data_IF_745124278744
#
_entry.id   IF_745124278744
#
_cell.length_a   1.000
_cell.length_b   1.000
_cell.length_c   1.000
_cell.angle_alpha   90.00
_cell.angle_beta   90.00
_cell.angle_gamma   90.00
#
_symmetry.space_group_name_H-M   'P 1'
#
loop_
_entity.id
_entity.type
_entity.pdbx_description
1 polymer ?
#
# COMPACT_ATOMS: atom_id res chain seq x y z
N UNK A 1 2.67 8.78 3.73
CA UNK A 1 2.89 7.69 4.00
C UNK A 1 3.21 6.40 2.89
N UNK A 2 4.10 5.78 3.32
CA UNK A 2 4.01 4.53 2.51
C UNK A 2 4.36 3.39 3.25
N UNK A 3 3.24 3.00 3.83
CA UNK A 3 3.43 0.97 4.37
C UNK A 3 3.90 0.32 3.98
N UNK A 4 5.09 -0.77 3.99
CA UNK A 4 5.49 -1.36 3.01
C UNK A 4 6.49 -1.28 1.97
N UNK A 5 8.32 -1.18 1.96
CA UNK A 5 8.79 -0.65 0.95
C UNK A 5 9.67 -1.37 0.45
N UNK A 6 8.34 -2.46 -0.06
CA UNK A 6 8.93 -3.29 -1.29
C UNK A 6 8.91 -2.33 -2.62
N UNK A 7 8.92 -3.15 -4.15
CA UNK A 7 9.34 -2.89 -4.69
C UNK A 7 7.82 -1.68 -5.25
N UNK A 8 6.91 -1.74 -5.08
CA UNK A 8 5.63 -0.84 -5.85
C UNK A 8 5.49 0.19 -4.56
N UNK A 9 5.91 0.40 -3.25
CA UNK A 9 6.15 0.98 -2.31
C UNK A 9 7.83 2.26 -2.96
N UNK A 10 8.69 1.34 -3.57
CA UNK A 10 9.72 2.29 -3.47
C UNK A 10 9.38 3.32 -4.78
N UNK A 11 8.21 2.81 -5.91
CA UNK A 11 8.17 3.19 -6.91
C UNK A 11 7.00 4.57 -6.57
N UNK A 12 5.83 4.27 -5.67
CA UNK A 12 5.31 4.98 -5.13
C UNK A 12 6.64 6.24 -4.40
N UNK A 13 6.92 6.11 -3.55
CA UNK A 13 7.75 7.17 -2.89
C UNK A 13 8.33 7.82 -4.36
N UNK A 14 8.92 7.48 -4.95
CA UNK A 14 10.03 7.74 -5.97
C UNK A 14 8.96 9.04 -6.82
N UNK A 15 7.82 8.67 -7.22
CA UNK A 15 6.63 9.34 -7.85
C UNK A 15 6.50 10.67 -6.80
N UNK A 16 5.65 10.47 -5.68
CA UNK A 16 5.44 11.36 -4.57
C UNK A 16 6.26 12.38 -4.53
N UNK A 17 7.89 12.17 -4.10
CA UNK A 17 8.54 12.58 -3.94
C UNK A 17 9.03 13.91 -5.30
N UNK A 18 8.54 13.27 -6.48
CA UNK A 18 8.36 14.20 -8.04
C UNK A 18 7.60 15.10 -7.83
N UNK A 19 6.50 15.43 -7.30
CA UNK A 19 5.00 15.79 -6.97
C UNK A 19 5.71 16.82 -5.55
N UNK A 20 6.86 16.52 -4.72
CA UNK A 20 6.87 18.03 -4.07
C UNK A 20 6.70 17.38 -2.50
N UNK A 21 5.74 15.65 -2.55
CA UNK A 21 5.61 15.38 -1.32
C UNK A 21 6.58 14.94 -0.51
N UNK A 22 6.50 15.20 0.85
CA UNK A 22 7.09 14.74 1.94
C UNK A 22 6.81 13.64 1.94
N UNK A 23 7.92 12.43 1.84
CA UNK A 23 7.46 10.76 2.02
C UNK A 23 8.13 10.36 2.99
N UNK A 24 7.53 9.85 4.00
CA UNK A 24 7.54 8.83 5.36
C UNK A 24 7.24 7.63 4.45
N UNK A 25 8.18 6.19 5.23
CA UNK A 25 7.99 5.00 4.80
C UNK A 25 8.03 4.30 6.27
N UNK A 26 7.27 2.90 6.50
CA UNK A 26 7.97 2.10 7.41
C UNK A 26 7.64 0.63 6.48
N UNK A 27 8.44 0.11 6.82
CA UNK A 27 8.27 -1.61 6.59
C UNK A 27 9.14 -2.60 7.72
N UNK A 28 8.34 -3.56 7.99
CA UNK A 28 8.91 -4.74 9.11
C UNK A 28 9.99 -5.44 8.78
N UNK A 29 10.54 -5.21 7.15
CA UNK A 29 12.04 -6.31 7.14
C UNK A 29 12.69 -5.41 6.34
N UNK A 30 12.64 -3.75 5.74
CA UNK A 30 13.58 -3.55 5.51
C UNK A 30 14.12 -2.37 6.02
N UNK A 31 15.57 -2.46 6.38
CA UNK A 31 16.09 -1.43 7.28
C UNK A 31 15.81 -0.18 6.82
N UNK A 32 15.97 1.21 8.30
CA UNK A 32 15.60 2.20 8.08
C UNK A 32 16.69 2.33 6.83
N UNK A 33 18.17 2.30 7.04
CA UNK A 33 19.03 2.67 6.08
C UNK A 33 18.94 3.12 4.81
N UNK A 34 18.14 1.38 4.49
CA UNK A 34 17.77 0.93 2.93
C UNK A 34 16.76 2.13 2.79
N UNK A 35 15.61 2.86 3.59
CA UNK A 35 14.30 3.45 3.09
C UNK A 35 15.41 5.26 2.66
N UNK A 36 16.19 5.56 4.22
CA UNK A 36 16.84 6.55 3.51
C UNK A 36 17.85 6.89 2.93
N UNK A 37 18.32 5.68 1.78
CA UNK A 37 19.01 5.90 1.29
C UNK A 37 18.23 5.91 -0.18
N UNK A 38 17.09 5.98 -0.10
CA UNK A 38 16.34 5.98 -1.55
C UNK A 38 15.61 7.43 -1.18
N UNK A 39 16.09 8.40 -0.16
CA UNK A 39 15.97 9.71 -0.04
C UNK A 39 14.32 10.06 0.75
N UNK A 40 14.05 8.89 1.32
CA UNK A 40 12.38 8.40 2.04
C UNK A 40 12.88 8.59 3.54
N UNK A 41 12.31 9.79 4.34
CA UNK A 41 12.16 9.62 5.89
C UNK A 41 11.80 7.82 6.40
N UNK A 42 12.13 7.48 7.00
CA UNK A 42 11.71 6.44 8.13
C UNK A 42 11.67 6.57 9.25
N UNK A 43 9.95 6.00 9.74
CA UNK A 43 9.71 5.88 10.96
C UNK A 43 9.83 4.52 11.67
N UNK A 44 10.02 4.59 12.71
CA UNK A 44 9.94 3.76 14.23
C UNK A 44 9.20 2.54 13.78
N UNK A 45 7.68 3.23 13.36
CA UNK A 45 6.49 2.04 13.58
C UNK A 45 5.57 2.32 12.82
N UNK A 46 4.40 1.44 12.68
CA UNK A 46 3.66 1.72 11.60
C UNK A 46 2.27 3.05 12.54
N UNK A 47 2.48 2.98 13.46
CA UNK A 47 1.11 4.11 14.53
C UNK A 47 2.22 5.30 14.05
N UNK A 48 3.19 5.57 13.84
CA UNK A 48 4.02 7.06 13.73
C UNK A 48 3.72 7.73 12.20
N UNK A 49 3.86 6.36 11.29
CA UNK A 49 3.71 6.78 10.29
C UNK A 49 2.03 7.36 9.95
N UNK A 50 1.12 6.68 10.59
CA UNK A 50 -0.42 7.12 10.33
C UNK A 50 -1.03 8.38 10.98
N UNK A 51 0.45 8.68 12.01
CA UNK A 51 -0.01 10.41 12.79
C UNK A 51 0.22 10.98 12.05
N UNK A 52 1.94 10.98 11.26
CA UNK A 52 2.40 12.20 11.09
C UNK A 52 2.50 12.24 9.32
N UNK A 53 1.51 11.24 8.86
CA UNK A 53 0.90 11.67 7.02
C UNK A 53 -0.03 12.33 6.90
N UNK A 54 -0.43 13.04 5.79
CA UNK A 54 -1.42 13.60 5.48
C UNK A 54 -2.33 12.32 4.82
N UNK A 55 -1.95 11.60 3.92
CA UNK A 55 -2.07 10.16 2.89
C UNK A 55 -1.26 9.54 3.16
N UNK A 56 -1.82 7.88 3.41
CA UNK A 56 -1.34 6.74 3.56
C UNK A 56 -1.60 5.67 2.48
N UNK A 57 -0.63 5.63 2.05
CA UNK A 57 -0.49 4.15 0.70
C UNK A 57 -0.40 2.75 1.32
N UNK A 58 -1.06 1.93 1.11
CA UNK A 58 -0.96 0.45 1.62
C UNK A 58 0.14 -0.52 0.40
N UNK A 59 1.10 -0.91 0.82
CA UNK A 59 1.71 -1.84 -0.47
C UNK A 59 2.35 -3.06 0.88
N UNK A 60 1.69 -3.75 1.46
CA UNK A 60 1.99 -4.66 2.45
C UNK A 60 0.89 -5.75 1.98
N UNK A 61 1.97 -6.85 1.44
CA UNK A 61 0.98 -8.67 1.34
C UNK A 61 -0.26 -8.78 2.27
N UNK A 62 -1.03 -9.42 1.92
CA UNK A 62 -2.37 -10.22 2.98
C UNK A 62 -1.89 -11.48 3.15
N UNK A 63 -1.33 -11.68 4.45
CA UNK A 63 -0.83 -12.75 5.41
C UNK A 63 -1.82 -13.11 6.65
N UNK A 64 -1.05 -13.84 7.49
CA UNK A 64 -1.44 -14.41 8.69
C UNK A 64 -1.51 -12.88 9.19
N UNK A 65 -0.89 -12.30 9.24
CA UNK A 65 -0.42 -11.15 10.44
C UNK A 65 -1.01 -9.83 9.79
N UNK A 66 -1.09 -9.80 8.47
CA UNK A 66 -1.90 -8.25 7.79
C UNK A 66 -2.95 -8.39 7.64
N UNK A 67 -3.98 -9.39 7.78
CA UNK A 67 -5.54 -9.55 7.35
C UNK A 67 -5.84 -8.50 8.83
N UNK A 68 -6.81 -7.72 8.21
CA UNK A 68 -7.71 -6.92 9.18
C UNK A 68 -6.71 -5.96 9.94
N UNK A 69 -5.23 -6.13 9.86
CA UNK A 69 -4.72 -5.40 10.48
C UNK A 69 -4.46 -3.51 10.74
N UNK A 70 -5.36 -3.31 9.39
CA UNK A 70 -5.22 -1.83 8.80
C UNK A 70 -6.93 -1.42 9.71
N UNK A 71 -7.21 -1.30 11.25
CA UNK A 71 -8.33 -1.45 11.83
C UNK A 71 -8.56 0.27 12.51
N UNK A 72 -9.70 0.53 13.12
CA UNK A 72 -9.60 1.80 13.16
C UNK A 72 -8.51 1.77 14.80
N UNK A 73 -8.27 1.79 15.01
CA UNK A 73 -7.42 1.83 16.40
C UNK A 73 -6.33 2.59 15.31
N UNK A 74 -5.57 2.08 14.04
CA UNK A 74 -4.76 2.35 13.76
C UNK A 74 -5.25 2.99 12.78
N UNK A 75 -6.35 3.34 11.73
CA UNK A 75 -6.52 4.49 11.13
C UNK A 75 -7.00 5.93 11.51
N UNK A 76 -8.15 5.45 13.04
CA UNK A 76 -7.75 6.84 13.85
C UNK A 76 -7.27 7.66 14.58
N UNK A 77 -5.32 7.34 14.10
CA UNK A 77 -4.49 7.79 14.70
C UNK A 77 -4.27 8.79 13.22
N UNK A 78 -5.06 9.21 11.81
CA UNK A 78 -4.27 9.45 10.99
C UNK A 78 -4.80 11.22 11.64
N UNK A 79 -4.23 12.06 10.98
CA UNK A 79 -4.48 13.48 10.71
C UNK A 79 -5.78 14.05 10.52
N UNK A 80 -6.41 15.30 10.31
CA UNK A 80 -7.39 15.77 10.33
C UNK A 80 -7.54 15.54 8.28
N UNK A 81 -8.69 15.21 7.52
CA UNK A 81 -8.81 15.56 6.52
C UNK A 81 -7.77 14.83 5.92
N UNK A 82 -7.53 13.43 6.63
CA UNK A 82 -6.59 12.54 6.03
C UNK A 82 -6.87 11.28 5.01
N UNK A 83 -6.25 10.94 4.05
CA UNK A 83 -6.96 10.00 2.89
C UNK A 83 -6.25 8.92 3.35
N UNK A 84 -6.57 7.70 3.10
CA UNK A 84 -6.27 6.28 3.05
C UNK A 84 -6.18 5.68 1.60
N UNK A 85 -5.20 5.44 1.11
CA UNK A 85 -5.31 4.49 -0.22
C UNK A 85 -4.90 3.51 0.02
N UNK A 86 -5.62 2.35 -0.61
CA UNK A 86 -5.64 0.90 -0.53
C UNK A 86 -5.34 0.05 -2.45
N UNK A 87 -4.36 0.11 -2.53
CA UNK A 87 -3.64 -0.43 -3.55
C UNK A 87 -3.05 -1.83 -3.62
N UNK A 88 -3.15 -2.11 -2.40
CA UNK A 88 -2.43 -3.65 -2.02
C UNK A 88 -3.66 -4.88 -1.85
N UNK A 89 -4.15 -5.20 -1.06
CA UNK A 89 -5.73 -6.19 -0.51
C UNK A 89 -6.40 -5.53 -0.04
N UNK A 90 -7.70 -5.87 -0.44
CA UNK A 90 -8.98 -5.90 0.81
C UNK A 90 -8.75 -6.40 1.85
N UNK A 91 -7.98 -7.73 2.35
CA UNK A 91 -7.71 -8.36 3.12
C UNK A 91 -7.18 -7.24 4.58
N UNK A 92 -6.10 -6.82 3.82
CA UNK A 92 -5.62 -5.83 5.12
C UNK A 92 -6.30 -5.03 6.09
N UNK A 93 -7.63 -4.77 5.20
CA UNK A 93 -8.81 -3.67 5.96
C UNK A 93 -9.18 -4.17 6.56
N UNK A 94 -9.74 -3.85 8.11
CA UNK A 94 -10.82 -4.03 9.36
C UNK A 94 -11.95 -3.21 8.19
N UNK A 95 -12.94 -3.81 7.16
CA UNK A 95 -13.76 -3.07 6.64
C UNK A 95 -15.18 -3.09 8.16
N UNK A 96 -15.32 -3.61 8.75
CA UNK A 96 -16.07 -3.02 9.99
C UNK A 96 -16.11 -2.26 10.53
N UNK A 97 -15.10 -2.12 11.16
CA UNK A 97 -14.05 -0.84 12.32
C UNK A 97 -14.35 0.33 11.10
N UNK A 98 -13.72 0.13 9.48
CA UNK A 98 -12.99 0.99 9.28
C UNK A 98 -14.87 2.38 8.66
N UNK A 99 -15.59 1.62 8.42
CA UNK A 99 -16.76 1.74 8.20
C UNK A 99 -17.76 3.21 9.55
N UNK A 100 -17.38 2.25 10.66
CA UNK A 100 -17.78 2.85 11.80
C UNK A 100 -16.68 4.37 12.14
N UNK A 101 -15.29 4.08 11.84
CA UNK A 101 -14.49 5.11 12.20
C UNK A 101 -15.39 6.40 11.42
N UNK A 102 -15.52 5.85 9.87
CA UNK A 102 -15.86 7.17 8.91
C UNK A 102 -17.07 7.62 9.27
N UNK A 103 -17.57 6.41 9.76
CA UNK A 103 -19.12 7.35 10.56
C UNK A 103 -18.70 8.25 11.56
N UNK A 104 -17.53 8.12 12.33
CA UNK A 104 -17.43 9.07 13.67
C UNK A 104 -16.40 10.32 12.86
N UNK A 105 -15.72 10.10 11.99
CA UNK A 105 -14.52 10.89 11.21
C UNK A 105 -15.55 11.16 10.04
N UNK A 106 -16.13 12.18 9.98
CA UNK A 106 -16.46 12.70 8.51
C UNK A 106 -15.20 13.68 7.78
N UNK A 107 -14.60 13.79 8.16
CA UNK A 107 -12.82 13.81 7.55
C UNK A 107 -12.31 13.44 7.03
N UNK A 108 -12.43 11.69 7.44
CA UNK A 108 -11.16 10.82 6.57
C UNK A 108 -11.73 10.59 5.61
N UNK A 109 -10.95 9.99 4.18
CA UNK A 109 -11.38 9.64 2.99
C UNK A 109 -10.85 8.52 2.92
N UNK A 110 -11.27 7.19 2.20
CA UNK A 110 -11.05 6.48 1.50
C UNK A 110 -10.75 5.88 -0.17
N UNK A 111 -9.78 5.61 -0.51
CA UNK A 111 -9.45 5.51 -1.74
C UNK A 111 -8.72 4.44 -1.95
N UNK A 112 -9.57 3.65 -3.11
CA UNK A 112 -8.94 1.72 -3.10
C UNK A 112 -9.13 1.47 -5.09
N UNK A 113 -8.25 0.77 -5.46
CA UNK A 113 -8.54 -0.01 -6.68
C UNK A 113 -9.07 -1.20 -6.59
N UNK A 114 -9.46 -1.95 -5.44
CA UNK A 114 -9.67 -3.08 -5.11
C UNK A 114 -11.24 -3.30 -4.10
N UNK A 115 -12.09 -3.74 -5.09
CA UNK A 115 -13.34 -3.03 -4.20
C UNK A 115 -13.56 -3.81 -2.98
N UNK A 116 -14.14 -3.43 -1.84
CA UNK A 116 -14.22 -3.69 -0.80
C UNK A 116 -15.42 -4.67 -0.58
N UNK A 117 -15.58 -5.85 0.07
CA UNK A 117 -16.36 -6.70 0.23
C UNK A 117 -17.96 -5.96 0.73
N UNK A 118 -17.93 -4.86 1.53
CA UNK A 118 -18.88 -3.64 1.70
C UNK A 118 -18.98 -2.66 1.10
N UNK A 119 -18.40 -2.44 -0.12
CA UNK A 119 -18.40 -1.54 -0.87
C UNK A 119 -19.62 -0.18 -0.98
N UNK A 120 -21.06 -1.61 -1.02
CA UNK A 120 -22.38 -0.60 -1.14
C UNK A 120 -22.53 0.45 0.30
N UNK A 121 -22.25 -0.05 1.91
CA UNK A 121 -22.17 0.04 3.10
C UNK A 121 -20.79 1.68 2.75
N UNK A 122 -19.90 1.41 2.00
CA UNK A 122 -18.80 2.79 2.02
C UNK A 122 -19.29 3.34 1.30
N UNK A 123 -20.42 3.14 -0.23
CA UNK A 123 -20.92 4.43 -1.42
C UNK A 123 -21.75 5.30 -0.03
N UNK A 124 -21.82 4.95 0.75
CA UNK A 124 -22.71 6.14 1.58
C UNK A 124 -21.81 7.47 2.21
N UNK A 125 -20.79 7.38 2.14
CA UNK A 125 -19.61 8.29 2.10
C UNK A 125 -19.31 9.26 0.75
N UNK A 126 -20.26 9.84 0.20
CA UNK A 126 -20.22 10.65 -1.04
C UNK A 126 -18.84 11.66 -1.00
N UNK A 127 -18.41 11.68 -1.82
CA UNK A 127 -16.90 12.50 -1.84
C UNK A 127 -16.04 12.23 -1.03
N UNK A 128 -15.77 10.81 -0.10
CA UNK A 128 -14.90 10.75 0.56
C UNK A 128 -14.69 9.24 0.46
N UNK A 129 -15.68 8.59 0.20
CA UNK A 129 -14.69 6.78 -0.83
C UNK A 129 -14.86 7.43 -2.43
N UNK A 130 -13.60 6.12 -2.73
CA UNK A 130 -13.83 6.07 -3.87
C UNK A 130 -13.16 4.58 -4.51
N UNK A 131 -13.87 4.11 -5.11
CA UNK A 131 -13.55 2.51 -5.44
C UNK A 131 -13.39 1.98 -7.17
N UNK A 132 -12.44 1.73 -7.35
CA UNK A 132 -12.51 1.21 -9.02
C UNK A 132 -13.76 -0.05 -9.25
N UNK A 133 -14.35 0.28 -10.64
CA UNK A 133 -15.04 -0.96 -10.32
C UNK A 133 -14.42 -2.52 -10.58
N UNK A 134 -12.89 -2.53 -10.93
CA UNK A 134 -12.03 -3.68 -11.18
C UNK A 134 -10.61 -3.30 -10.72
N UNK A 135 -10.14 -4.32 -9.81
CA UNK A 135 -8.36 -3.43 -9.75
C UNK A 135 -7.59 -3.64 -11.28
N UNK A 136 -6.94 -2.62 -11.80
CA UNK A 136 -6.17 -2.37 -13.13
C UNK A 136 -4.99 -2.41 -12.43
N UNK A 137 -4.39 -2.11 -12.11
CA UNK A 137 -3.16 -1.50 -11.94
C UNK A 137 -1.85 -2.89 -12.32
N UNK A 138 -2.14 -3.88 -12.65
CA UNK A 138 -1.22 -4.52 -13.14
C UNK A 138 -2.31 -5.33 -14.60
N UNK A 139 -2.83 -5.10 -15.06
CA UNK A 139 -3.68 -5.59 -16.24
C UNK A 139 -3.60 -4.64 -17.34
N UNK A 140 -1.89 -4.03 -17.57
CA UNK A 140 -1.43 -3.76 -19.18
C UNK A 140 -1.14 -4.35 -20.02
N UNK A 141 -1.06 -4.18 -21.50
CA UNK A 141 0.23 -5.04 -22.22
C UNK A 141 1.57 -4.89 -21.78
N UNK A 142 2.00 -3.60 -21.52
CA UNK A 142 3.18 -3.88 -21.22
C UNK A 142 3.54 -4.60 -19.78
N UNK A 143 2.99 -4.52 -18.52
CA UNK A 143 3.34 -5.52 -17.79
C UNK A 143 2.87 -6.56 -17.54
N UNK A 144 2.23 -7.08 -18.61
CA UNK A 144 2.19 -8.71 -19.26
C UNK A 144 3.89 -8.70 -19.63
N UNK A 145 4.09 -7.91 -20.80
CA UNK A 145 5.03 -8.42 -21.68
C UNK A 145 6.27 -8.24 -20.56
N UNK A 146 6.29 -7.33 -19.83
CA UNK A 146 7.92 -7.35 -18.92
C UNK A 146 7.33 -8.77 -17.73
N UNK A 147 6.51 -8.59 -17.30
CA UNK A 147 6.70 -10.26 -16.79
C UNK A 147 6.72 -11.37 -17.37
N UNK A 148 6.65 -11.14 -18.43
CA UNK A 148 7.03 -12.58 -19.76
C UNK A 148 8.43 -12.44 -19.28
N UNK A 149 9.07 -11.32 -19.60
CA UNK A 149 10.54 -10.68 -19.65
C UNK A 149 11.21 -11.48 -18.96
N UNK A 150 10.63 -10.70 -17.68
CA UNK A 150 11.43 -10.72 -16.27
C UNK A 150 11.53 -12.48 -15.84
N UNK A 151 10.30 -13.52 -16.75
CA UNK A 151 10.40 -14.99 -15.40
C UNK A 151 11.36 -15.05 -16.63
N UNK A 152 11.28 -14.91 -17.93
CA UNK A 152 12.11 -15.58 -18.78
C UNK A 152 13.91 -15.54 -18.33
N UNK A 153 14.09 -14.09 -18.30
CA UNK A 153 15.40 -13.67 -17.51
C UNK A 153 15.60 -14.33 -16.57
N UNK A 154 14.70 -14.50 -15.52
CA UNK A 154 15.32 -15.39 -13.92
C UNK A 154 15.42 -16.98 -14.57
N UNK A 155 14.95 -17.27 -15.02
CA UNK A 155 14.64 -19.13 -15.85
C UNK A 155 16.62 -18.82 -16.37
N UNK A 156 16.73 -17.88 -17.23
CA UNK A 156 17.78 -18.15 -17.86
C UNK A 156 19.02 -17.76 -16.60
N UNK A 157 18.97 -16.57 -16.07
CA UNK A 157 20.06 -16.77 -14.84
C UNK A 157 20.12 -17.96 -14.22
N UNK A 158 19.15 -18.53 -13.70
CA UNK A 158 19.32 -19.72 -12.76
C UNK A 158 20.01 -21.01 -13.40
N UNK A 159 19.80 -20.96 -14.30
CA UNK A 159 20.54 -22.24 -15.21
C UNK A 159 21.96 -21.82 -15.74
N UNK A 160 21.77 -20.73 -16.08
CA UNK A 160 23.48 -20.17 -16.54
C UNK A 160 24.17 -20.11 -15.08
N UNK A 161 23.83 -19.09 -14.36
CA UNK A 161 24.58 -18.59 -12.89
C UNK A 161 24.60 -19.09 -12.08
N UNK A 162 23.46 -20.33 -11.91
CA UNK A 162 22.56 -21.15 -10.17
C UNK A 162 21.92 -19.96 -9.68
N UNK A 163 21.05 -18.41 -10.41
CA UNK A 163 20.74 -17.31 -9.25
C UNK A 163 19.78 -17.99 -8.95
N UNK A 164 19.68 -18.26 -7.64
CA UNK A 164 18.29 -18.39 -6.80
C UNK A 164 18.06 -17.06 -6.02
N UNK A 165 17.87 -15.79 -6.54
CA UNK A 165 17.43 -14.62 -5.69
C UNK A 165 15.66 -14.78 -6.28
N UNK A 166 15.17 -15.12 -7.19
CA UNK A 166 13.67 -15.58 -7.09
C UNK A 166 13.03 -17.17 -6.97
N UNK A 167 13.93 -17.87 -6.46
CA UNK A 167 13.43 -18.99 -6.34
C UNK A 167 12.61 -19.38 -4.83
N UNK A 168 11.27 -19.93 -4.82
CA UNK A 168 10.16 -20.04 -4.00
C UNK A 168 10.00 -21.43 -3.09
N UNK A 169 10.91 -22.08 -3.14
CA UNK A 169 10.97 -23.52 -2.97
C UNK A 169 12.42 -23.96 -2.65
#
# INVERSE_FOLDING_TARGET
GILAFGNVGRNVARIAAGFGMEVYAYDAFCPKEAIEAAGVKAVDCQDALFETCDVVSLHIPATAETKQSINAALVGKMKKGAVLVNTARKEVINEPELLKLMEERADLKYVTDIKPDADADFAKFEGRYFSTPKKMGAQTAEANINAGIAAACQINAFFKDGCTKFKVN
#
